data_IF_284640637897
#
_entry.id   IF_284640637897
#
_cell.length_a   1.000
_cell.length_b   1.000
_cell.length_c   1.000
_cell.angle_alpha   90.00
_cell.angle_beta   90.00
_cell.angle_gamma   90.00
#
_symmetry.space_group_name_H-M   'P 1'
#
loop_
_entity.id
_entity.type
_entity.pdbx_description
1 polymer ?
#
# COMPACT_ATOMS: atom_id res chain seq x y z
N UNK A 1 28.02 -21.36 46.57
CA UNK A 1 28.38 -21.14 45.45
C UNK A 1 27.88 -22.16 44.25
N UNK A 2 27.03 -21.57 43.17
CA UNK A 2 26.33 -22.85 42.32
C UNK A 2 26.43 -21.72 41.01
N UNK A 3 27.27 -21.86 40.05
CA UNK A 3 27.66 -20.77 38.95
C UNK A 3 26.33 -21.41 37.76
N UNK A 4 25.69 -20.71 37.52
CA UNK A 4 24.70 -20.05 36.93
C UNK A 4 25.39 -20.37 34.95
N UNK A 5 25.52 -21.27 33.97
CA UNK A 5 25.79 -21.39 32.71
C UNK A 5 24.79 -20.53 32.08
N UNK A 6 25.19 -19.90 31.49
CA UNK A 6 24.00 -18.49 30.86
C UNK A 6 24.80 -19.26 28.43
N UNK A 7 23.60 -20.34 28.28
CA UNK A 7 23.60 -21.13 26.97
C UNK A 7 23.36 -19.70 25.59
N UNK A 8 24.48 -19.28 25.37
CA UNK A 8 23.99 -18.01 24.29
C UNK A 8 23.72 -18.66 23.31
N UNK A 9 22.32 -18.68 22.38
CA UNK A 9 22.58 -18.78 21.50
C UNK A 9 22.20 -17.32 20.47
N UNK A 10 22.89 -17.95 19.59
CA UNK A 10 23.05 -17.43 18.36
C UNK A 10 22.26 -16.90 17.55
N UNK A 11 21.12 -16.28 17.00
CA UNK A 11 19.91 -16.01 16.40
C UNK A 11 20.05 -16.08 14.91
N UNK A 12 21.51 -16.10 14.38
CA UNK A 12 21.24 -16.25 12.87
C UNK A 12 21.50 -18.03 12.19
N UNK A 13 21.08 -18.73 13.40
CA UNK A 13 20.71 -20.77 13.11
C UNK A 13 19.59 -20.85 12.63
N UNK A 14 18.81 -19.89 13.45
CA UNK A 14 16.95 -20.11 13.14
C UNK A 14 16.50 -20.58 11.97
N UNK A 15 16.63 -19.26 11.33
CA UNK A 15 16.59 -19.20 9.90
C UNK A 15 16.94 -19.83 8.32
N UNK A 16 17.92 -20.14 8.81
CA UNK A 16 18.34 -21.39 7.60
C UNK A 16 17.86 -22.73 7.66
N UNK A 17 16.86 -23.34 8.79
CA UNK A 17 16.35 -24.46 8.20
C UNK A 17 14.38 -24.03 7.83
N UNK A 18 14.14 -23.22 7.68
CA UNK A 18 12.88 -23.19 6.87
C UNK A 18 12.92 -22.93 5.73
N UNK A 19 14.05 -22.49 5.03
CA UNK A 19 13.90 -22.38 3.45
C UNK A 19 14.71 -23.47 2.90
N UNK A 20 14.64 -24.91 3.54
CA UNK A 20 14.99 -25.91 2.57
C UNK A 20 13.58 -27.23 2.45
N UNK A 21 12.31 -26.44 2.83
CA UNK A 21 11.11 -27.85 3.02
C UNK A 21 10.55 -27.15 1.90
N UNK A 22 10.48 -26.23 0.97
CA UNK A 22 8.96 -26.30 -0.44
C UNK A 22 10.03 -26.36 -1.75
N UNK A 23 11.19 -26.74 -1.58
CA UNK A 23 11.57 -27.18 -2.85
C UNK A 23 12.01 -29.20 -3.56
N UNK A 24 10.28 -29.97 -3.56
CA UNK A 24 10.53 -30.99 -3.79
C UNK A 24 8.97 -31.68 -4.06
N UNK A 25 8.66 -31.57 -5.55
CA UNK A 25 7.95 -32.49 -6.18
C UNK A 25 7.29 -31.37 -8.04
N UNK A 26 8.15 -31.67 -8.71
CA UNK A 26 7.63 -32.26 -9.94
C UNK A 26 8.73 -32.56 -10.89
N UNK A 27 8.45 -33.64 -11.18
CA UNK A 27 9.53 -34.14 -12.83
C UNK A 27 8.64 -35.88 -12.77
N UNK A 28 7.68 -36.22 -13.52
CA UNK A 28 7.32 -37.24 -14.12
C UNK A 28 7.31 -37.43 -15.57
N UNK A 29 8.26 -37.52 -16.00
CA UNK A 29 7.79 -37.79 -18.16
C UNK A 29 7.52 -39.11 -18.17
N UNK A 30 6.26 -39.26 -19.18
CA UNK A 30 5.93 -40.71 -20.25
C UNK A 30 5.90 -40.01 -21.13
N UNK A 31 6.69 -40.68 -21.90
CA UNK A 31 6.58 -40.79 -23.91
C UNK A 31 5.79 -41.75 -23.71
N UNK A 32 5.00 -41.60 -25.12
CA UNK A 32 4.19 -42.61 -25.82
C UNK A 32 3.93 -42.52 -27.18
N UNK A 33 4.76 -43.11 -27.83
CA UNK A 33 4.38 -42.89 -29.74
C UNK A 33 2.87 -43.61 -30.02
N UNK A 34 2.50 -43.04 -31.14
CA UNK A 34 2.32 -44.11 -32.02
C UNK A 34 1.01 -43.57 -33.06
N UNK A 35 1.73 -42.91 -34.44
CA UNK A 35 0.79 -43.10 -35.70
C UNK A 35 -0.49 -43.64 -36.01
N UNK A 36 -0.87 -42.99 -36.54
CA UNK A 36 -2.39 -43.33 -37.68
C UNK A 36 -2.85 -42.37 -38.64
N UNK A 37 -2.81 -42.67 -39.87
CA UNK A 37 -3.34 -42.38 -40.77
C UNK A 37 -4.50 -41.94 -41.24
N UNK A 38 -5.17 -41.17 -42.09
CA UNK A 38 -6.55 -41.07 -43.15
C UNK A 38 -7.22 -40.17 -42.65
N UNK A 39 -7.54 -39.15 -43.53
CA UNK A 39 -8.32 -39.04 -44.59
C UNK A 39 -9.71 -38.92 -44.73
N UNK A 40 -10.51 -37.68 -45.52
CA UNK A 40 -11.56 -37.48 -46.14
C UNK A 40 -12.57 -36.76 -45.16
N UNK A 41 -12.48 -35.54 -45.32
CA UNK A 41 -13.40 -34.65 -46.26
C UNK A 41 -14.97 -34.35 -45.67
N UNK A 42 -15.29 -33.48 -45.13
CA UNK A 42 -16.79 -33.11 -45.67
C UNK A 42 -16.46 -31.67 -44.76
N UNK A 43 -17.00 -30.57 -45.79
CA UNK A 43 -16.81 -29.12 -45.52
C UNK A 43 -18.82 -29.04 -45.04
N UNK A 44 -18.44 -28.69 -43.84
CA UNK A 44 -19.69 -27.63 -43.35
C UNK A 44 -19.31 -26.25 -42.49
N UNK A 45 -19.77 -25.33 -43.74
CA UNK A 45 -20.11 -23.75 -43.30
C UNK A 45 -20.35 -23.74 -41.86
N UNK A 46 -20.12 -23.97 -41.10
CA UNK A 46 -20.89 -23.19 -39.91
C UNK A 46 -20.69 -21.87 -39.97
N UNK A 47 -22.22 -20.86 -40.24
CA UNK A 47 -22.07 -19.25 -39.87
C UNK A 47 -21.90 -18.89 -39.02
N UNK A 48 -20.48 -18.06 -38.99
CA UNK A 48 -19.80 -17.46 -38.12
C UNK A 48 -20.89 -16.38 -37.40
N UNK A 49 -21.38 -16.80 -36.21
CA UNK A 49 -22.18 -16.11 -35.51
C UNK A 49 -21.37 -15.02 -34.89
N UNK A 50 -21.82 -13.42 -35.57
CA UNK A 50 -21.25 -11.81 -35.30
C UNK A 50 -21.52 -11.96 -33.85
N UNK A 51 -20.64 -11.78 -32.82
CA UNK A 51 -20.88 -11.34 -31.38
C UNK A 51 -20.79 -9.74 -31.86
N UNK A 52 -21.97 -9.71 -31.86
CA UNK A 52 -22.35 -8.30 -31.52
C UNK A 52 -21.68 -7.85 -30.14
N UNK A 53 -20.79 -6.91 -30.23
CA UNK A 53 -20.14 -6.30 -29.00
C UNK A 53 -21.84 -5.65 -28.49
N UNK A 54 -21.90 -5.92 -27.27
CA UNK A 54 -22.99 -5.48 -27.03
C UNK A 54 -21.86 -4.15 -26.12
N UNK A 55 -22.04 -2.93 -26.91
CA UNK A 55 -21.67 -1.59 -26.12
C UNK A 55 -22.03 -1.49 -24.44
N UNK A 56 -21.52 -1.91 -23.61
CA UNK A 56 -21.72 -1.59 -22.17
C UNK A 56 -21.89 -0.02 -21.91
N UNK A 57 -23.15 0.33 -22.27
CA UNK A 57 -23.08 1.54 -21.68
C UNK A 57 -22.16 1.90 -20.34
N UNK A 58 -21.34 2.64 -20.25
CA UNK A 58 -20.57 3.31 -19.22
C UNK A 58 -21.66 3.93 -18.61
N UNK A 59 -22.15 3.62 -16.86
CA UNK A 59 -22.95 4.73 -16.56
C UNK A 59 -22.22 6.01 -16.46
N UNK A 60 -23.03 7.00 -16.60
CA UNK A 60 -22.54 8.33 -16.57
C UNK A 60 -21.41 8.06 -15.16
N UNK A 61 -20.47 8.38 -14.96
CA UNK A 61 -19.55 8.68 -13.83
C UNK A 61 -19.84 10.34 -13.64
N UNK A 62 -20.86 10.18 -12.25
CA UNK A 62 -21.38 11.77 -12.08
C UNK A 62 -20.31 12.19 -11.97
N UNK A 63 -19.45 13.39 -12.33
CA UNK A 63 -18.70 13.95 -11.78
C UNK A 63 -18.92 14.52 -10.70
N UNK A 64 -18.55 14.14 -9.39
CA UNK A 64 -18.69 13.97 -8.49
C UNK A 64 -17.99 15.69 -8.28
N UNK A 65 -19.18 16.39 -7.68
CA UNK A 65 -18.62 18.08 -8.17
C UNK A 65 -18.21 17.97 -6.26
N UNK A 66 -16.71 18.52 -6.63
CA UNK A 66 -15.72 18.59 -5.39
C UNK A 66 -16.07 19.88 -4.80
N UNK A 67 -17.24 19.87 -4.57
CA UNK A 67 -17.57 20.90 -3.35
C UNK A 67 -16.37 21.67 -2.81
N UNK A 68 -15.78 22.75 -2.90
CA UNK A 68 -15.03 23.34 -2.26
C UNK A 68 -14.66 23.62 -0.62
N UNK A 69 -14.18 23.13 0.07
CA UNK A 69 -14.40 23.29 1.52
C UNK A 69 -14.95 24.67 2.14
N UNK A 70 -15.66 24.59 2.98
CA UNK A 70 -16.16 25.92 3.65
C UNK A 70 -15.37 26.61 4.35
N UNK A 71 -15.24 27.85 4.11
CA UNK A 71 -14.11 28.93 4.30
C UNK A 71 -13.62 29.01 5.45
N UNK A 72 -13.01 28.60 5.92
CA UNK A 72 -11.84 28.45 7.32
C UNK A 72 -12.09 29.64 8.16
N UNK A 73 -12.79 29.52 9.49
CA UNK A 73 -12.61 30.83 10.24
C UNK A 73 -10.99 31.05 11.16
N UNK A 74 -10.27 31.82 11.45
CA UNK A 74 -9.30 32.33 11.35
C UNK A 74 -9.19 31.39 13.15
N UNK A 75 -8.24 30.67 13.77
CA UNK A 75 -8.22 30.08 14.54
C UNK A 75 -9.13 28.70 14.82
N UNK A 76 -9.92 28.29 14.00
CA UNK A 76 -10.07 26.87 13.79
C UNK A 76 -9.65 26.05 13.58
N UNK A 77 -9.95 24.28 13.63
CA UNK A 77 -8.89 23.61 13.53
C UNK A 77 -10.20 22.70 12.42
N UNK A 78 -9.12 22.74 11.54
CA UNK A 78 -10.25 21.23 10.83
C UNK A 78 -9.40 19.98 10.28
N UNK A 79 -10.06 19.10 10.46
CA UNK A 79 -9.92 17.43 10.60
C UNK A 79 -10.42 16.55 8.84
N UNK A 80 -10.10 16.14 7.88
CA UNK A 80 -10.51 15.64 6.77
C UNK A 80 -9.70 14.56 6.44
N UNK A 81 -10.73 13.22 6.51
CA UNK A 81 -10.34 12.19 6.27
C UNK A 81 -10.13 12.05 4.81
N UNK A 82 -8.67 11.28 4.45
CA UNK A 82 -8.52 11.29 2.76
C UNK A 82 -8.26 9.84 2.60
N UNK A 83 -8.86 9.38 3.56
CA UNK A 83 -9.24 7.33 3.55
C UNK A 83 -9.35 6.94 4.89
N UNK A 84 -9.84 5.54 5.03
CA UNK A 84 -9.84 5.23 6.17
C UNK A 84 -11.52 5.40 6.90
N UNK A 85 -12.31 5.96 6.17
CA UNK A 85 -13.95 6.43 6.51
C UNK A 85 -14.46 5.79 6.15
N UNK A 86 -15.53 4.71 6.64
CA UNK A 86 -16.50 4.13 5.96
C UNK A 86 -15.80 2.41 5.48
N UNK A 87 -14.59 2.93 5.51
CA UNK A 87 -13.53 1.31 4.67
C UNK A 87 -12.31 1.17 5.67
N UNK A 88 -12.14 -0.23 5.47
CA UNK A 88 -11.22 -0.85 6.30
C UNK A 88 -9.45 -0.57 5.68
N UNK A 89 -9.19 0.14 6.03
CA UNK A 89 -7.80 0.34 5.47
C UNK A 89 -7.21 2.01 4.76
N UNK A 90 -5.71 1.87 3.88
CA UNK A 90 -6.14 3.41 3.27
C UNK A 90 -5.85 4.37 4.39
N UNK A 91 -5.37 4.28 5.70
CA UNK A 91 -5.87 5.33 6.53
C UNK A 91 -5.13 6.42 6.96
N UNK A 92 -5.34 7.27 6.44
CA UNK A 92 -5.37 9.16 6.30
C UNK A 92 -6.02 9.91 6.88
N UNK A 93 -5.34 10.91 8.07
CA UNK A 93 -5.99 12.00 7.93
C UNK A 93 -5.12 13.17 8.04
N UNK A 94 -6.02 14.55 7.49
CA UNK A 94 -5.21 15.97 7.83
C UNK A 94 -5.59 16.67 9.05
N UNK A 95 -4.97 17.46 9.45
CA UNK A 95 -5.21 17.99 10.66
C UNK A 95 -4.40 19.59 10.13
N UNK A 96 -5.61 20.48 10.34
CA UNK A 96 -5.41 21.83 9.02
C UNK A 96 -5.41 23.17 10.33
N UNK A 97 -4.67 23.41 10.87
CA UNK A 97 -4.58 24.78 11.42
C UNK A 97 -3.82 25.53 10.83
N UNK A 98 -4.28 27.11 10.94
CA UNK A 98 -3.90 28.17 10.85
C UNK A 98 -3.09 28.05 9.05
N UNK A 99 -3.82 27.06 8.51
CA UNK A 99 -3.57 27.31 7.16
C UNK A 99 -1.62 26.00 7.67
N UNK A 100 -1.39 25.41 8.28
CA UNK A 100 -0.69 24.19 8.40
C UNK A 100 -1.33 23.43 8.27
N UNK A 101 -0.37 22.13 7.52
CA UNK A 101 -1.37 20.73 7.71
C UNK A 101 0.13 19.86 8.36
N UNK A 102 -0.65 18.95 9.59
CA UNK A 102 -0.16 17.82 9.96
C UNK A 102 -1.14 16.77 9.75
N UNK A 103 0.13 15.48 9.03
CA UNK A 103 -1.03 14.39 8.12
C UNK A 103 -0.75 13.14 9.44
N UNK A 104 -1.99 12.29 9.55
CA UNK A 104 -1.52 11.42 11.01
C UNK A 104 -2.01 9.69 9.92
N UNK A 105 -1.26 8.98 9.49
CA UNK A 105 -0.96 8.00 9.05
C UNK A 105 -1.19 7.78 7.57
N UNK A 106 -0.39 7.12 6.85
CA UNK A 106 -0.53 7.22 5.40
C UNK A 106 -0.66 5.61 4.88
N UNK A 107 -1.45 5.01 4.97
CA UNK A 107 -1.40 3.89 4.68
C UNK A 107 -2.17 3.51 3.24
N UNK A 108 -2.20 2.24 3.06
CA UNK A 108 -2.75 1.57 1.67
C UNK A 108 -3.98 1.00 2.16
N UNK A 109 -4.81 0.26 0.87
CA UNK A 109 -5.99 -0.53 1.35
C UNK A 109 -5.70 -1.33 -0.23
N UNK A 110 -5.24 -2.87 -0.16
CA UNK A 110 -5.30 -3.64 -1.13
C UNK A 110 -6.37 -3.80 -2.02
N UNK A 111 -6.20 -4.28 -3.34
CA UNK A 111 -7.61 -4.21 -3.86
C UNK A 111 -8.69 -5.81 -3.92
N UNK A 112 -9.55 -5.97 -3.65
CA UNK A 112 -10.60 -7.22 -4.28
C UNK A 112 -10.73 -7.42 -5.10
N UNK A 113 -10.92 -9.06 -5.05
CA UNK A 113 -11.07 -10.11 -6.45
C UNK A 113 -11.64 -9.37 -7.68
N UNK A 114 -12.52 -8.26 -7.76
CA UNK A 114 -13.10 -7.54 -8.78
C UNK A 114 -12.54 -6.12 -9.51
N UNK A 115 -10.66 -6.12 -8.78
CA UNK A 115 -9.98 -5.08 -9.28
C UNK A 115 -9.17 -5.74 -10.24
N UNK A 116 -8.96 -6.36 -10.93
CA UNK A 116 -8.07 -7.25 -11.64
C UNK A 116 -6.99 -5.86 -12.17
N UNK A 117 -5.36 -5.88 -12.21
CA UNK A 117 -4.48 -5.26 -12.45
C UNK A 117 -4.07 -4.09 -11.60
N UNK A 118 -5.15 -3.85 -10.42
CA UNK A 118 -4.42 -3.07 -9.27
C UNK A 118 -3.75 -3.76 -8.25
N UNK A 119 -2.69 -2.70 -8.33
CA UNK A 119 -1.52 -3.72 -6.83
C UNK A 119 -2.05 -3.21 -5.35
N UNK A 120 -2.11 -1.77 -5.28
CA UNK A 120 -2.66 -0.88 -4.75
C UNK A 120 -3.70 0.10 -4.12
N UNK A 121 -4.17 0.34 -3.54
CA UNK A 121 -4.99 1.23 -3.65
C UNK A 121 -4.41 2.60 -2.53
N UNK A 122 -4.02 3.62 -2.95
CA UNK A 122 -3.68 5.06 -1.75
C UNK A 122 -4.82 6.17 -1.47
N UNK A 123 -4.73 6.73 -0.19
CA UNK A 123 -5.37 7.47 -0.23
C UNK A 123 -5.31 8.71 -1.34
N UNK A 124 -6.28 9.38 -1.07
CA UNK A 124 -6.73 10.55 -2.12
C UNK A 124 -6.00 11.88 -1.50
N UNK A 125 -4.42 12.22 -2.22
CA UNK A 125 -4.07 13.07 -1.70
C UNK A 125 -4.21 14.13 -2.71
N UNK A 126 -4.91 14.51 -3.09
CA UNK A 126 -5.57 15.58 -3.64
C UNK A 126 -6.00 16.77 -3.52
N UNK A 127 -6.30 16.57 -2.16
CA UNK A 127 -6.52 17.62 -1.27
C UNK A 127 -4.92 17.99 -0.54
N UNK A 128 -4.10 17.55 -0.49
CA UNK A 128 -2.66 18.30 -0.10
C UNK A 128 -1.78 18.66 -1.27
N UNK A 129 -2.32 18.07 -2.14
CA UNK A 129 -1.50 17.99 -3.55
C UNK A 129 -0.73 19.87 -3.76
N UNK A 130 -1.93 20.81 -4.11
CA UNK A 130 -1.02 22.09 -4.09
C UNK A 130 -0.90 22.98 -2.62
N UNK A 131 -0.52 22.15 -1.72
CA UNK A 131 -0.72 22.47 -0.34
C UNK A 131 0.87 21.96 0.26
N UNK A 132 1.64 21.06 -0.07
CA UNK A 132 2.27 20.40 0.17
C UNK A 132 3.51 21.08 1.17
N UNK A 133 4.17 21.91 0.64
CA UNK A 133 4.58 23.36 1.23
C UNK A 133 4.01 23.27 2.78
N UNK A 134 2.63 23.49 2.99
CA UNK A 134 2.41 23.77 4.38
C UNK A 134 2.22 22.16 4.96
N UNK A 135 2.96 21.05 4.65
CA UNK A 135 3.06 19.60 5.76
C UNK A 135 3.69 19.94 6.48
N UNK A 136 3.52 20.02 7.80
CA UNK A 136 4.75 20.21 8.89
C UNK A 136 5.33 18.98 8.90
N UNK A 137 4.59 17.72 8.86
CA UNK A 137 5.10 16.57 9.64
C UNK A 137 4.04 15.30 8.85
N UNK A 138 4.29 14.09 9.05
CA UNK A 138 3.63 12.94 8.80
C UNK A 138 4.14 12.17 10.66
N UNK A 139 2.73 12.23 11.25
CA UNK A 139 2.50 11.39 12.44
C UNK A 139 2.29 10.04 11.76
N UNK A 140 2.80 8.90 12.54
CA UNK A 140 2.90 7.67 12.17
C UNK A 140 2.14 6.77 13.82
N UNK A 141 1.11 6.57 13.68
CA UNK A 141 0.41 6.05 15.01
C UNK A 141 1.18 4.60 15.28
N UNK A 142 1.46 3.72 14.39
CA UNK A 142 1.88 2.64 14.37
C UNK A 142 2.59 1.87 13.21
N UNK A 143 2.69 0.68 13.28
CA UNK A 143 3.48 -0.20 11.79
C UNK A 143 2.89 -0.77 10.70
N UNK A 144 1.77 -1.01 10.41
CA UNK A 144 0.76 -1.76 9.97
C UNK A 144 0.92 -0.98 8.71
N UNK A 145 0.16 -1.93 7.45
CA UNK A 145 0.67 -1.93 6.25
C UNK A 145 -0.49 -0.59 5.65
N UNK A 146 -1.80 -0.50 6.37
CA UNK A 146 -2.99 0.14 6.31
C UNK A 146 -2.63 1.72 6.86
N UNK A 147 -1.78 2.01 7.37
CA UNK A 147 -1.40 2.76 8.40
C UNK A 147 0.07 3.96 7.96
N UNK A 148 0.98 2.57 7.42
CA UNK A 148 2.77 3.23 6.51
C UNK A 148 2.66 2.99 4.85
N UNK A 149 1.83 1.90 4.54
CA UNK A 149 1.89 1.82 3.21
C UNK A 149 1.96 2.48 1.89
N UNK A 150 1.29 3.42 2.37
CA UNK A 150 1.32 4.93 1.38
C UNK A 150 2.42 5.48 1.94
N UNK A 151 3.12 5.90 2.62
CA UNK A 151 4.67 6.67 2.96
C UNK A 151 5.54 7.15 1.61
N UNK A 152 6.03 5.91 1.36
CA UNK A 152 6.71 5.92 0.12
C UNK A 152 6.16 6.90 -1.28
N UNK A 153 5.10 6.49 -1.23
CA UNK A 153 4.24 7.51 -2.73
C UNK A 153 4.11 8.74 -2.07
N UNK A 154 3.63 9.23 -1.01
CA UNK A 154 3.85 10.71 -0.41
C UNK A 154 5.37 11.23 -0.30
N UNK A 155 5.93 10.19 -0.09
CA UNK A 155 7.32 11.14 -0.26
C UNK A 155 8.16 11.50 -1.75
N UNK A 156 7.21 10.52 -2.34
CA UNK A 156 8.19 11.00 -4.00
C UNK A 156 7.11 12.47 -4.64
N UNK A 157 6.42 13.20 -3.59
CA UNK A 157 5.58 13.92 -3.96
C UNK A 157 6.51 15.22 -3.19
N UNK A 158 6.71 14.88 -1.90
CA UNK A 158 7.58 15.29 -1.08
C UNK A 158 8.54 15.25 -0.27
N UNK A 159 10.36 14.83 -0.83
CA UNK A 159 10.90 13.78 0.32
C UNK A 159 11.24 14.19 1.54
N UNK A 160 11.17 15.62 1.80
CA UNK A 160 11.71 16.07 3.10
C UNK A 160 10.09 16.13 4.32
N UNK A 161 9.34 15.84 4.04
CA UNK A 161 8.46 15.59 5.21
C UNK A 161 8.84 14.73 6.23
N UNK A 162 9.01 15.36 7.73
CA UNK A 162 9.21 14.63 8.98
C UNK A 162 8.48 13.31 9.38
N UNK A 163 8.78 12.73 9.08
CA UNK A 163 8.00 11.15 9.81
C UNK A 163 8.59 10.87 11.28
N UNK A 164 7.28 11.02 12.28
CA UNK A 164 6.90 11.18 13.71
C UNK A 164 6.72 9.89 13.86
N UNK A 165 7.11 8.99 15.03
CA UNK A 165 7.03 7.99 15.33
C UNK A 165 7.73 7.38 16.33
N UNK A 166 6.86 5.82 16.88
CA UNK A 166 7.83 4.90 17.42
C UNK A 166 9.05 4.45 16.89
N UNK A 167 10.40 4.02 17.09
CA UNK A 167 11.15 3.24 16.80
C UNK A 167 11.13 2.01 15.81
N UNK A 168 9.90 1.28 16.47
CA UNK A 168 9.56 0.23 16.01
C UNK A 168 8.86 0.30 14.46
N UNK A 169 7.76 1.59 14.52
CA UNK A 169 7.19 1.90 13.03
C UNK A 169 8.07 3.02 12.38
N UNK A 170 9.30 3.57 12.62
CA UNK A 170 9.96 4.39 11.99
C UNK A 170 11.07 2.97 10.91
N UNK A 171 11.11 1.97 11.77
CA UNK A 171 12.26 0.83 11.34
C UNK A 171 11.45 0.49 10.22
N UNK A 172 10.24 -0.08 10.52
CA UNK A 172 9.14 -0.30 9.20
C UNK A 172 9.23 0.52 8.12
N UNK A 173 8.93 1.86 8.23
CA UNK A 173 8.84 2.91 7.41
C UNK A 173 9.83 3.05 6.41
N UNK A 174 11.07 2.75 7.33
CA UNK A 174 12.47 3.07 6.93
C UNK A 174 12.66 2.06 5.90
N UNK A 175 12.54 0.78 6.21
CA UNK A 175 12.93 -0.53 5.26
C UNK A 175 12.17 -0.39 3.95
N UNK A 176 10.70 0.47 4.32
CA UNK A 176 9.92 0.25 3.15
C UNK A 176 10.39 1.48 2.05
N UNK A 177 10.67 2.83 2.74
CA UNK A 177 11.02 3.60 1.78
C UNK A 177 12.54 2.91 1.00
N UNK A 178 13.91 2.45 1.87
CA UNK A 178 14.76 1.76 1.38
C UNK A 178 14.69 0.90 0.03
N UNK A 179 13.28 0.38 -0.30
CA UNK A 179 12.76 -0.13 -1.27
C UNK A 179 12.58 0.40 -2.28
N UNK A 180 12.07 1.48 -2.30
CA UNK A 180 11.59 2.79 -3.44
C UNK A 180 12.99 3.82 -3.36
N UNK A 181 13.93 3.54 -2.50
CA UNK A 181 15.18 4.31 -3.14
C UNK A 181 15.33 5.61 -2.52
N UNK A 182 14.18 6.06 -1.09
CA UNK A 182 13.75 6.74 -0.32
C UNK A 182 14.62 7.30 0.41
N UNK A 183 15.31 8.33 1.14
CA UNK A 183 15.77 8.43 2.68
C UNK A 183 15.14 8.80 3.50
N UNK A 184 14.15 8.78 4.14
CA UNK A 184 13.34 9.30 5.12
C UNK A 184 13.74 10.19 6.12
N UNK A 185 13.31 11.91 6.30
CA UNK A 185 13.74 12.57 7.63
C UNK A 185 12.90 11.45 8.77
N UNK A 186 13.39 11.14 9.64
CA UNK A 186 12.61 10.57 10.72
C UNK A 186 13.28 10.78 11.89
N UNK A 187 11.93 11.44 12.97
CA UNK A 187 12.12 12.01 14.04
C UNK A 187 11.61 10.74 15.22
N UNK A 188 12.43 10.19 15.72
CA UNK A 188 11.82 9.24 17.39
C UNK A 188 10.89 9.42 18.27
N UNK A 189 10.39 8.97 18.67
CA UNK A 189 9.31 10.13 19.82
C UNK A 189 9.47 8.69 20.63
N UNK A 190 9.17 9.07 21.74
CA UNK A 190 8.90 8.17 22.79
C UNK A 190 7.98 9.01 23.90
N UNK A 191 6.88 7.88 24.87
CA UNK A 191 5.84 8.12 25.24
C UNK A 191 6.30 9.11 26.43
N UNK A 192 5.12 10.13 25.92
CA UNK A 192 5.34 11.26 26.93
C UNK A 192 6.12 12.25 26.65
N UNK A 193 6.85 12.21 25.28
CA UNK A 193 7.60 13.44 24.60
C UNK A 193 7.02 14.76 23.56
N UNK A 194 7.51 15.54 24.31
CA UNK A 194 6.20 16.92 23.91
C UNK A 194 7.40 17.19 22.58
N UNK A 195 6.49 17.26 21.47
CA UNK A 195 7.57 18.27 19.99
C UNK A 195 6.80 19.54 20.07
N UNK A 196 8.59 20.53 19.90
CA UNK A 196 7.71 21.82 20.02
C UNK A 196 7.91 22.09 18.95
#
# INVERSE_FOLDING_TARGET
MTEQRHHNRNPKKVMAQEQKKTSKNTNSRRRGSARGRNANGSNSRTPSRKINATRQATAPQQDAVLIAPPKYRKGSMRIVPLGGLGEIGRNMNVVEYNGHLLLIDCGVLFPEEEQPGVDLILPDFHYIKDRLDKVEALVLTHGHEDHIGGVPYLLKLRPDIPLIGSKLTLAFVEAKCKEHRINPRLVEVKGRDKLK
#
